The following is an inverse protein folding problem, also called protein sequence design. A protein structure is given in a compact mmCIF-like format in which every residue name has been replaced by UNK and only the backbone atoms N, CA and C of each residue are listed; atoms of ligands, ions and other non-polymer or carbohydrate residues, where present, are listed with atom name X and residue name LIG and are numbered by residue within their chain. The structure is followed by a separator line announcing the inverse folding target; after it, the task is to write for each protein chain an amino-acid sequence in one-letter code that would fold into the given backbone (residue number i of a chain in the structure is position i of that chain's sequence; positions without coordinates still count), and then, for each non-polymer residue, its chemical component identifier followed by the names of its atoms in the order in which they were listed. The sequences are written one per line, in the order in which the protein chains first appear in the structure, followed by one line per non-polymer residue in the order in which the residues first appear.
data_IF_063331228528
#
_entry.id   IF_063331228528
#
_cell.length_a   1.000
_cell.length_b   1.000
_cell.length_c   1.000
_cell.angle_alpha   90.00
_cell.angle_beta   90.00
_cell.angle_gamma   90.00
#
_symmetry.space_group_name_H-M   'P 1'
#
loop_
_entity.id
_entity.type
_entity.pdbx_description
1 polymer ?
#
# COMPACT_ATOMS: atom_id res chain seq x y z
N UNK A 1 61.35 -10.44 12.52
CA UNK A 1 60.03 -10.48 13.42
C UNK A 1 59.43 -9.59 13.20
N UNK A 2 58.22 -8.85 12.08
CA UNK A 2 56.92 -8.14 12.42
C UNK A 2 56.32 -8.91 11.98
N UNK A 3 55.35 -8.86 13.42
CA UNK A 3 53.79 -9.38 13.29
C UNK A 3 53.01 -8.27 12.87
N UNK A 4 52.48 -8.26 11.75
CA UNK A 4 51.77 -7.01 11.19
C UNK A 4 50.31 -7.73 12.16
N UNK A 5 49.83 -6.82 12.67
CA UNK A 5 48.20 -6.49 13.01
C UNK A 5 47.45 -7.01 12.02
N UNK A 6 46.43 -8.18 11.53
CA UNK A 6 45.13 -8.60 11.10
C UNK A 6 44.10 -8.19 12.01
N UNK A 7 43.67 -6.55 11.57
CA UNK A 7 42.67 -6.03 12.13
C UNK A 7 41.20 -6.45 11.31
N UNK A 8 40.71 -7.50 12.46
CA UNK A 8 39.51 -8.45 11.88
C UNK A 8 38.36 -7.52 11.79
N UNK A 9 38.22 -7.23 10.58
CA UNK A 9 36.71 -6.43 10.56
C UNK A 9 35.78 -7.28 10.78
N UNK A 10 35.22 -6.65 11.99
CA UNK A 10 34.04 -7.23 13.08
C UNK A 10 32.88 -6.69 12.06
N UNK A 11 32.65 -7.46 10.92
CA UNK A 11 31.15 -7.22 10.20
C UNK A 11 30.98 -7.40 10.98
N UNK A 12 29.75 -6.17 11.51
CA UNK A 12 28.62 -6.35 12.03
C UNK A 12 27.49 -6.65 11.10
N UNK A 13 27.18 -8.06 11.55
CA UNK A 13 26.36 -8.53 10.53
C UNK A 13 24.85 -7.85 11.22
N UNK A 14 24.61 -6.90 10.67
CA UNK A 14 23.13 -6.34 10.70
C UNK A 14 22.14 -7.66 10.41
N UNK A 15 21.59 -7.49 11.12
CA UNK A 15 20.61 -8.86 11.51
C UNK A 15 19.50 -8.50 10.22
N UNK A 16 19.62 -8.74 8.95
CA UNK A 16 18.54 -8.62 8.10
C UNK A 16 17.73 -9.82 7.80
N UNK A 17 16.80 -9.41 8.99
CA UNK A 17 15.53 -10.18 9.24
C UNK A 17 14.44 -9.92 8.16
N UNK A 18 14.60 -10.77 7.18
CA UNK A 18 13.73 -10.40 5.92
C UNK A 18 12.27 -11.18 6.08
N UNK A 19 11.46 -10.61 5.42
CA UNK A 19 10.12 -11.75 5.60
C UNK A 19 10.64 -13.00 4.12
N UNK A 20 9.90 -14.09 4.14
CA UNK A 20 10.01 -14.77 3.73
C UNK A 20 8.57 -14.48 2.83
N UNK A 21 8.96 -13.68 1.89
CA UNK A 21 7.88 -12.86 0.91
C UNK A 21 7.76 -13.34 -0.95
N UNK A 22 6.41 -14.37 -0.81
CA UNK A 22 6.78 -14.83 -1.81
C UNK A 22 6.06 -13.33 -2.41
N UNK A 23 6.37 -12.81 -3.82
CA UNK A 23 5.71 -11.44 -4.42
C UNK A 23 5.30 -11.91 -5.48
N UNK A 24 4.67 -13.44 -5.70
CA UNK A 24 4.82 -13.75 -6.94
C UNK A 24 2.72 -13.43 -6.82
N UNK A 25 2.36 -12.97 -5.75
CA UNK A 25 0.89 -12.94 -5.46
C UNK A 25 0.63 -11.68 -4.61
N UNK A 26 -0.55 -10.46 -5.18
CA UNK A 26 -1.13 -9.57 -4.48
C UNK A 26 -1.52 -9.99 -2.93
N UNK A 27 -1.42 -8.89 -2.34
CA UNK A 27 -1.72 -9.64 -0.66
C UNK A 27 -2.25 -8.08 0.21
N UNK A 28 -3.57 -8.11 1.06
CA UNK A 28 -3.49 -7.09 1.55
C UNK A 28 -2.23 -6.91 2.75
N UNK A 29 -2.25 -5.46 3.32
CA UNK A 29 -1.39 -4.89 4.22
C UNK A 29 -2.13 -4.68 5.11
N UNK A 30 -1.95 -5.35 6.20
CA UNK A 30 -3.11 -5.30 7.82
C UNK A 30 -2.37 -4.55 8.81
N UNK A 31 -2.89 -4.05 9.43
CA UNK A 31 -2.22 -2.78 10.50
C UNK A 31 -2.81 -3.46 11.26
N UNK A 32 -2.09 -3.82 12.28
CA UNK A 32 -2.52 -4.04 13.88
C UNK A 32 -2.77 -3.23 14.80
N UNK A 33 -2.87 -2.18 14.68
CA UNK A 33 -3.02 -1.00 15.35
C UNK A 33 -4.64 -0.96 15.51
N UNK A 34 -4.62 -0.53 14.61
CA UNK A 34 -6.16 -0.25 14.70
C UNK A 34 -7.37 -0.87 13.97
N UNK A 35 -6.52 -2.51 13.39
CA UNK A 35 -7.40 -3.56 12.33
C UNK A 35 -7.33 -2.69 10.82
N UNK A 36 -7.24 -2.19 10.35
CA UNK A 36 -6.98 -1.81 8.50
C UNK A 36 -6.26 -2.50 7.92
N UNK A 37 -6.64 -2.33 6.81
CA UNK A 37 -6.11 -2.70 5.57
C UNK A 37 -5.59 -1.65 4.98
N UNK A 38 -4.18 -1.64 4.50
CA UNK A 38 -3.76 -0.20 3.73
C UNK A 38 -4.35 0.00 2.51
N UNK A 39 -4.77 1.26 2.29
CA UNK A 39 -5.66 1.57 1.07
C UNK A 39 -4.94 2.80 0.21
N UNK A 40 -4.59 2.43 -1.23
CA UNK A 40 -4.60 3.99 -1.86
C UNK A 40 -5.52 4.45 -2.66
N UNK A 41 -5.89 5.27 -2.91
CA UNK A 41 -7.23 6.01 -3.62
C UNK A 41 -6.92 6.23 -4.64
N UNK A 42 -7.53 6.20 -5.68
CA UNK A 42 -7.56 6.83 -7.07
C UNK A 42 -7.22 8.09 -6.90
N UNK A 43 -7.44 9.00 -6.16
CA UNK A 43 -7.58 10.55 -5.75
C UNK A 43 -5.53 10.23 -5.44
N UNK A 44 -5.00 9.06 -5.22
CA UNK A 44 -3.79 9.07 -4.68
C UNK A 44 -3.68 9.46 -2.81
N UNK A 45 -4.95 9.54 -2.41
CA UNK A 45 -4.87 9.76 -1.05
C UNK A 45 -4.83 8.39 -0.64
N UNK A 46 -3.70 8.68 0.40
CA UNK A 46 -3.60 7.38 1.34
C UNK A 46 -4.33 6.41 2.67
N UNK A 47 -4.83 5.34 3.04
CA UNK A 47 -5.58 5.63 4.44
C UNK A 47 -5.60 4.22 4.43
N UNK A 48 -6.37 3.49 5.67
CA UNK A 48 -6.46 2.13 5.88
C UNK A 48 -8.32 2.44 6.24
N UNK A 49 -8.74 0.80 5.40
CA UNK A 49 -10.29 0.73 5.35
C UNK A 49 -9.96 -0.76 6.38
N UNK A 50 -11.48 -0.88 7.18
CA UNK A 50 -11.82 -2.22 7.87
C UNK A 50 -12.27 -3.48 7.08
N UNK A 51 -12.55 -3.06 5.84
CA UNK A 51 -13.70 -3.51 4.67
C UNK A 51 -12.63 -4.33 3.85
N UNK A 52 -12.39 -5.88 4.42
CA UNK A 52 -11.99 -6.63 3.64
C UNK A 52 -12.33 -6.87 2.27
N UNK A 53 -12.95 -6.17 1.67
CA UNK A 53 -13.73 -6.74 0.46
C UNK A 53 -13.14 -6.59 -0.90
N UNK A 54 -12.82 -7.62 -1.55
CA UNK A 54 -12.51 -8.00 -3.16
C UNK A 54 -13.60 -7.70 -3.49
N UNK A 55 -12.96 -7.06 -4.89
CA UNK A 55 -13.60 -6.00 -5.93
C UNK A 55 -14.50 -7.38 -6.67
N UNK A 56 -15.75 -7.93 -6.71
CA UNK A 56 -16.51 -8.04 -7.75
C UNK A 56 -17.51 -6.66 -7.64
N UNK A 57 -17.06 -6.15 -8.90
CA UNK A 57 -17.81 -5.18 -8.99
C UNK A 57 -19.08 -5.94 -10.12
N UNK A 58 -19.69 -6.16 -10.38
CA UNK A 58 -20.77 -6.65 -10.85
C UNK A 58 -21.87 -5.33 -10.40
N UNK A 59 -21.94 -4.63 -11.68
CA UNK A 59 -22.76 -3.62 -11.99
C UNK A 59 -24.44 -4.69 -12.25
N UNK A 60 -25.03 -5.08 -11.54
CA UNK A 60 -25.98 -5.63 -12.39
C UNK A 60 -26.66 -4.54 -12.69
N UNK A 61 -27.15 -4.66 -14.24
CA UNK A 61 -28.41 -3.97 -14.54
C UNK A 61 -29.76 -3.97 -13.95
N UNK A 62 -30.11 -3.33 -12.98
CA UNK A 62 -31.41 -4.06 -13.11
C UNK A 62 -32.36 -4.21 -14.33
N UNK A 63 -33.16 -5.61 -14.32
CA UNK A 63 -32.97 -6.24 -15.70
C UNK A 63 -34.08 -5.23 -16.59
N UNK A 64 -33.19 -5.20 -17.98
CA UNK A 64 -34.16 -4.13 -18.93
C UNK A 64 -33.62 -4.01 -20.16
N UNK A 65 -33.29 -5.33 -20.64
CA UNK A 65 -33.03 -5.32 -22.16
C UNK A 65 -32.69 -4.08 -22.85
N UNK A 66 -30.84 -4.41 -23.17
CA UNK A 66 -30.16 -3.57 -23.96
C UNK A 66 -29.01 -3.72 -24.18
N UNK A 67 -28.06 -4.57 -24.97
CA UNK A 67 -26.96 -4.36 -25.44
C UNK A 67 -25.48 -3.77 -24.89
N UNK A 68 -24.63 -4.61 -24.57
CA UNK A 68 -23.57 -4.14 -24.27
C UNK A 68 -23.06 -3.27 -24.93
N UNK A 69 -22.29 -2.00 -24.41
CA UNK A 69 -21.46 -0.97 -24.98
C UNK A 69 -20.57 -1.07 -23.56
N UNK A 70 -19.43 -0.93 -23.66
CA UNK A 70 -18.64 -0.84 -21.99
C UNK A 70 -18.45 0.58 -22.67
N UNK A 71 -19.00 1.33 -21.02
CA UNK A 71 -18.93 2.95 -21.20
C UNK A 71 -17.57 3.18 -20.35
N UNK A 72 -16.20 3.70 -20.66
CA UNK A 72 -15.45 4.14 -20.04
C UNK A 72 -15.76 5.91 -19.50
N UNK A 73 -15.21 5.95 -18.12
CA UNK A 73 -15.62 7.00 -17.68
C UNK A 73 -15.55 8.39 -18.28
N UNK A 74 -14.94 8.53 -19.68
CA UNK A 74 -14.76 9.83 -20.68
C UNK A 74 -15.95 10.03 -21.56
N UNK A 75 -16.99 8.92 -21.69
CA UNK A 75 -18.11 9.53 -22.45
C UNK A 75 -19.77 9.99 -21.40
N UNK A 76 -19.15 10.18 -20.25
CA UNK A 76 -20.27 10.80 -19.94
C UNK A 76 -21.54 11.99 -19.91
N UNK A 77 -20.52 12.92 -20.42
CA UNK A 77 -20.50 14.51 -19.76
C UNK A 77 -21.97 14.95 -21.29
N UNK A 78 -21.86 13.83 -22.47
CA UNK A 78 -22.30 14.35 -23.64
C UNK A 78 -23.56 13.91 -23.93
N UNK A 79 -24.53 13.53 -22.78
CA UNK A 79 -26.00 11.94 -22.99
C UNK A 79 -27.13 13.40 -21.96
N UNK A 80 -26.98 14.55 -21.57
CA UNK A 80 -27.44 15.35 -20.84
C UNK A 80 -28.22 16.16 -21.52
N UNK A 81 -29.64 15.67 -22.40
CA UNK A 81 -30.41 16.37 -22.96
C UNK A 81 -31.85 16.20 -21.96
N UNK A 82 -32.03 17.48 -21.26
CA UNK A 82 -33.63 17.79 -21.08
C UNK A 82 -34.32 16.58 -20.25
N UNK A 83 -34.46 16.97 -19.31
CA UNK A 83 -35.67 16.56 -18.03
C UNK A 83 -35.62 15.57 -16.98
N UNK A 84 -35.56 15.88 -15.62
CA UNK A 84 -35.56 15.20 -14.26
C UNK A 84 -34.47 15.24 -13.94
N UNK A 85 -34.23 15.36 -12.56
CA UNK A 85 -33.19 15.19 -11.83
C UNK A 85 -33.02 14.05 -11.13
N UNK A 86 -32.63 13.15 -11.46
CA UNK A 86 -32.27 11.90 -11.11
C UNK A 86 -31.48 12.15 -9.90
N UNK A 87 -31.81 12.19 -8.40
CA UNK A 87 -30.92 12.03 -7.56
C UNK A 87 -29.76 10.86 -7.47
N UNK A 88 -28.93 10.68 -8.18
CA UNK A 88 -27.56 9.79 -7.73
C UNK A 88 -27.55 9.81 -6.40
N UNK A 89 -27.89 8.50 -5.45
CA UNK A 89 -26.90 8.54 -4.31
C UNK A 89 -25.40 7.70 -4.90
N UNK A 90 -24.77 8.08 -4.62
CA UNK A 90 -23.63 7.29 -5.16
C UNK A 90 -23.52 6.29 -3.61
N UNK A 91 -23.73 5.17 -4.54
CA UNK A 91 -23.65 3.67 -3.58
C UNK A 91 -21.81 3.73 -3.24
N UNK A 92 -21.88 3.50 -1.99
CA UNK A 92 -20.47 3.55 -1.19
C UNK A 92 -19.72 2.71 -2.12
N UNK A 93 -18.36 3.92 -2.61
CA UNK A 93 -17.61 3.54 -3.64
C UNK A 93 -16.30 2.35 -2.76
N UNK A 94 -16.87 1.31 -3.06
CA UNK A 94 -15.86 0.52 -1.93
C UNK A 94 -14.55 0.13 -2.88
N UNK A 95 -13.73 0.60 -2.79
CA UNK A 95 -12.28 0.86 -3.43
C UNK A 95 -11.31 -0.67 -3.35
N UNK A 96 -11.08 -0.98 -4.22
CA UNK A 96 -10.13 -2.71 -3.85
C UNK A 96 -8.65 -2.24 -2.78
N UNK A 97 -8.51 -3.22 -2.11
CA UNK A 97 -7.42 -2.91 -1.20
C UNK A 97 -5.80 -3.80 -1.54
N UNK A 98 -6.15 -4.83 -2.58
CA UNK A 98 -5.05 -5.54 -3.06
C UNK A 98 -4.02 -5.08 -3.61
N UNK A 99 -2.79 -5.28 -3.02
CA UNK A 99 -1.45 -4.48 -3.08
C UNK A 99 -0.51 -5.71 -3.56
N UNK A 100 0.03 -5.47 -5.01
CA UNK A 100 1.43 -6.14 -5.47
C UNK A 100 2.61 -5.83 -4.51
N UNK A 101 3.06 -6.44 -4.06
CA UNK A 101 4.58 -5.55 -4.29
C UNK A 101 5.60 -6.35 -4.83
N UNK A 102 6.68 -5.81 -5.04
CA UNK A 102 7.77 -6.40 -6.19
C UNK A 102 9.25 -5.94 -5.82
N UNK A 103 9.79 -6.70 -5.63
CA UNK A 103 11.45 -6.74 -5.16
C UNK A 103 12.52 -6.05 -5.80
N UNK A 104 12.51 -4.65 -5.71
CA UNK A 104 13.71 -3.99 -6.86
C UNK A 104 15.15 -4.40 -6.12
N UNK A 105 15.53 -4.89 -5.04
CA UNK A 105 16.69 -5.44 -4.44
C UNK A 105 16.60 -6.27 -3.10
N UNK A 106 17.30 -6.67 -2.59
CA UNK A 106 17.36 -7.61 -0.94
C UNK A 106 16.56 -6.93 0.15
N UNK A 107 15.41 -6.92 0.08
CA UNK A 107 14.87 -6.26 1.56
C UNK A 107 14.15 -4.94 0.85
N UNK A 108 14.10 -4.84 -0.61
CA UNK A 108 13.73 -3.48 -0.88
C UNK A 108 12.24 -3.97 -1.53
N UNK A 109 11.25 -3.56 -1.27
CA UNK A 109 10.07 -3.25 -2.34
C UNK A 109 9.42 -2.32 -2.51
N UNK A 110 8.55 -2.09 -3.66
CA UNK A 110 7.63 -1.38 -4.49
C UNK A 110 6.51 -2.15 -3.55
N UNK A 111 5.50 -0.69 -3.51
CA UNK A 111 4.10 -1.38 -3.01
C UNK A 111 3.03 -0.92 -4.37
N UNK A 112 2.24 -1.35 -4.60
CA UNK A 112 1.87 -1.28 -6.35
C UNK A 112 0.37 -1.48 -6.00
N UNK A 113 -0.66 -0.59 -6.28
CA UNK A 113 -1.72 -0.75 -6.24
C UNK A 113 -2.72 -1.44 -7.23
N UNK A 114 -3.00 -2.73 -7.25
CA UNK A 114 -3.43 -3.36 -8.25
C UNK A 114 -4.56 -3.03 -8.93
N UNK A 115 -5.44 -2.12 -8.49
CA UNK A 115 -6.39 -1.71 -8.74
C UNK A 115 -6.17 -0.09 -10.19
N UNK A 116 -5.62 0.85 -9.40
CA UNK A 116 -5.10 2.29 -9.98
C UNK A 116 -4.03 1.78 -10.59
N UNK A 117 -2.95 1.00 -10.98
CA UNK A 117 -2.03 0.98 -10.86
C UNK A 117 -1.03 1.78 -9.99
N UNK A 118 -1.25 2.81 -9.01
CA UNK A 118 -0.23 3.59 -8.37
C UNK A 118 0.57 3.08 -7.36
N UNK A 119 1.71 3.46 -7.26
CA UNK A 119 2.64 3.42 -6.06
C UNK A 119 2.51 3.92 -4.96
N UNK A 120 2.79 3.55 -3.87
CA UNK A 120 2.71 3.27 -2.44
C UNK A 120 4.04 4.30 -2.61
N UNK A 121 4.22 5.88 -2.20
CA UNK A 121 5.18 6.36 -2.02
C UNK A 121 5.45 7.30 -0.52
N UNK A 122 6.64 7.72 -0.34
CA UNK A 122 6.70 8.77 0.68
C UNK A 122 7.52 9.77 0.47
N UNK A 123 6.34 11.31 0.55
CA UNK A 123 7.49 12.56 0.13
C UNK A 123 8.34 13.12 0.98
N UNK A 124 9.03 14.01 0.94
CA UNK A 124 9.87 14.74 2.19
C UNK A 124 9.59 15.28 2.84
N UNK A 125 8.29 15.55 3.49
CA UNK A 125 7.45 15.81 4.49
C UNK A 125 7.20 14.86 5.57
N UNK A 126 7.27 13.62 4.65
CA UNK A 126 6.49 12.06 5.12
C UNK A 126 5.37 11.52 5.26
N UNK A 127 4.55 12.79 4.45
CA UNK A 127 3.21 12.33 4.04
C UNK A 127 3.30 11.06 2.93
N UNK A 128 2.48 9.95 3.22
CA UNK A 128 2.12 8.90 2.21
C UNK A 128 1.25 9.41 0.88
N UNK A 129 1.60 8.87 0.00
CA UNK A 129 0.63 9.45 -1.18
C UNK A 129 0.74 8.56 -2.51
N UNK A 130 -0.35 8.32 -3.22
CA UNK A 130 0.20 7.60 -4.81
C UNK A 130 0.75 8.19 -5.33
N UNK A 131 1.72 7.25 -5.97
CA UNK A 131 2.66 8.06 -7.33
C UNK A 131 2.25 7.34 -8.66
N UNK A 132 2.01 7.83 -9.61
CA UNK A 132 1.59 6.98 -10.64
C UNK A 132 3.10 6.73 -11.25
N UNK A 133 4.16 6.81 -11.02
CA UNK A 133 5.01 6.52 -11.66
C UNK A 133 6.61 5.79 -10.03
N UNK A 134 6.95 4.72 -10.60
CA UNK A 134 7.84 4.07 -9.74
C UNK A 134 9.10 5.30 -9.62
N UNK A 135 9.50 5.47 -8.43
CA UNK A 135 10.38 6.32 -8.35
C UNK A 135 10.74 6.21 -6.57
N UNK A 136 12.39 7.31 -6.59
CA UNK A 136 13.01 6.70 -5.28
C UNK A 136 11.87 7.27 -4.05
N UNK A 137 11.22 7.69 -3.97
CA UNK A 137 9.73 7.59 -3.39
C UNK A 137 8.95 6.94 -2.34
N UNK A 138 9.14 6.00 -3.95
CA UNK A 138 8.60 4.78 -3.95
C UNK A 138 8.82 3.87 -3.41
N UNK A 139 10.39 3.54 -3.30
CA UNK A 139 11.22 2.15 -2.33
C UNK A 139 11.14 2.18 -0.84
N UNK A 140 10.45 1.09 0.06
CA UNK A 140 10.56 0.98 1.16
C UNK A 140 11.29 -0.47 1.44
N UNK A 141 12.60 0.17 2.60
CA UNK A 141 12.86 -1.66 3.13
C UNK A 141 11.67 -2.26 3.82
N UNK A 142 11.79 -3.36 3.59
CA UNK A 142 10.94 -4.05 4.17
C UNK A 142 11.84 -5.15 5.08
N UNK A 143 11.07 -5.29 6.26
CA UNK A 143 11.78 -5.60 7.58
C UNK A 143 10.75 -6.75 8.74
N UNK A 144 11.67 -7.74 8.51
CA UNK A 144 10.58 -8.56 9.75
C UNK A 144 10.94 -8.00 11.30
N UNK A 145 10.01 -7.35 12.04
CA UNK A 145 10.28 -7.55 13.43
C UNK A 145 9.91 -8.55 14.40
N UNK A 146 10.54 -8.43 15.69
CA UNK A 146 10.70 -9.63 16.08
C UNK A 146 9.44 -10.35 16.77
N UNK A 147 8.27 -9.98 16.57
CA UNK A 147 7.21 -10.31 16.94
C UNK A 147 5.94 -10.83 15.17
N UNK A 148 6.89 -11.63 14.07
CA UNK A 148 6.72 -11.72 12.89
C UNK A 148 5.50 -10.88 12.29
N UNK A 149 5.86 -9.68 12.23
CA UNK A 149 4.92 -8.61 11.83
C UNK A 149 6.25 -7.81 10.49
N UNK A 150 5.89 -7.50 9.34
CA UNK A 150 6.62 -6.85 8.15
C UNK A 150 6.65 -5.50 9.16
N UNK A 151 7.70 -4.54 8.84
CA UNK A 151 7.78 -3.06 8.70
C UNK A 151 8.55 -2.80 7.42
N UNK A 152 7.91 -1.40 6.90
CA UNK A 152 8.24 -1.14 5.62
C UNK A 152 8.72 0.48 6.16
N UNK A 153 10.22 0.79 5.92
CA UNK A 153 11.08 2.16 6.25
C UNK A 153 11.19 3.08 4.63
N UNK A 154 10.84 4.08 4.43
CA UNK A 154 11.14 4.69 3.57
C UNK A 154 12.60 4.58 3.35
N UNK A 155 13.00 4.25 2.21
CA UNK A 155 14.29 4.00 1.47
C UNK A 155 14.68 5.38 1.56
N UNK A 156 14.81 6.25 0.90
CA UNK A 156 15.02 8.14 0.72
C UNK A 156 15.30 8.43 2.31
N UNK A 157 14.55 8.43 3.23
CA UNK A 157 14.49 8.38 4.05
C UNK A 157 14.61 7.79 5.79
N UNK A 158 15.69 6.72 5.05
CA UNK A 158 15.93 5.41 6.28
C UNK A 158 17.06 5.70 7.57
N UNK A 159 17.58 6.85 7.37
CA UNK A 159 18.34 7.58 8.41
C UNK A 159 17.23 8.26 9.22
N UNK A 160 16.06 8.53 9.06
CA UNK A 160 15.20 9.21 9.88
C UNK A 160 14.08 8.47 10.09
N UNK A 161 14.42 7.19 10.14
CA UNK A 161 13.43 5.95 10.55
C UNK A 161 12.17 6.21 10.52
N UNK A 162 11.72 6.62 9.08
CA UNK A 162 10.00 7.15 8.51
C UNK A 162 9.42 5.96 8.14
N UNK A 163 8.84 5.06 8.74
CA UNK A 163 7.87 4.34 8.46
C UNK A 163 6.56 4.38 7.25
N UNK A 164 6.30 3.75 6.96
CA UNK A 164 4.61 3.60 6.43
C UNK A 164 3.84 3.11 8.13
N UNK A 165 2.90 3.91 8.03
CA UNK A 165 1.82 3.46 9.10
C UNK A 165 0.43 3.74 9.16
N UNK A 166 -0.23 3.57 9.94
CA UNK A 166 -1.62 3.84 9.94
C UNK A 166 -2.03 3.94 11.87
N UNK A 167 -2.73 5.53 11.82
CA UNK A 167 -3.34 5.31 13.02
C UNK A 167 -4.54 4.24 13.30
N UNK A 168 -4.76 4.58 14.66
CA UNK A 168 -5.71 4.05 15.10
C UNK A 168 -7.47 4.53 14.61
N UNK A 169 -7.55 5.56 13.84
CA UNK A 169 -8.47 6.29 13.22
C UNK A 169 -8.17 5.75 11.84
N UNK A 170 -7.55 4.91 11.11
CA UNK A 170 -7.25 4.73 9.91
C UNK A 170 -6.45 5.37 9.14
N UNK A 171 -6.02 6.69 9.69
CA UNK A 171 -5.36 7.82 8.75
C UNK A 171 -4.36 7.21 8.78
N UNK A 172 -3.13 7.70 7.79
CA UNK A 172 -2.26 7.68 7.34
C UNK A 172 -1.29 8.39 8.42
N UNK A 173 -0.17 8.04 9.30
CA UNK A 173 0.92 8.55 9.94
C UNK A 173 1.69 8.95 9.31
N UNK A 174 2.19 9.95 9.49
CA UNK A 174 3.40 11.08 8.91
C UNK A 174 4.90 10.52 9.44
N UNK A 175 5.63 10.42 8.68
CA UNK A 175 7.15 9.74 9.10
C UNK A 175 7.54 10.19 9.94
N UNK A 176 7.67 11.25 10.33
CA UNK A 176 8.52 11.84 11.12
C UNK A 176 7.55 12.01 12.63
N UNK A 177 6.54 11.48 12.66
CA UNK A 177 6.00 11.02 13.87
C UNK A 177 6.06 9.52 14.19
N UNK A 178 6.67 8.47 13.24
CA UNK A 178 6.56 7.09 13.68
C UNK A 178 8.32 6.85 14.10
N UNK A 179 8.15 6.03 14.55
CA UNK A 179 9.54 5.25 14.98
C UNK A 179 9.27 3.50 15.76
N UNK A 180 10.37 3.34 15.90
CA UNK A 180 10.66 1.71 16.28
C UNK A 180 9.77 1.02 17.85
N UNK A 181 8.90 0.24 17.67
CA UNK A 181 8.11 -0.56 19.04
C UNK A 181 6.69 0.47 18.39
N UNK A 182 6.49 1.03 17.71
CA UNK A 182 5.07 1.68 17.56
C UNK A 182 4.14 0.67 17.07
N UNK A 183 2.70 0.32 17.66
CA UNK A 183 1.97 -0.69 16.72
C UNK A 183 1.58 -0.16 15.43
N UNK A 184 1.53 1.21 15.01
CA UNK A 184 1.31 1.71 13.81
C UNK A 184 2.15 1.68 12.53
N UNK A 185 3.16 1.16 12.93
CA UNK A 185 3.55 0.67 11.77
C UNK A 185 3.82 -0.98 11.40
N UNK A 186 3.63 -1.85 12.17
CA UNK A 186 3.15 -3.30 12.23
C UNK A 186 1.70 -3.84 11.39
N UNK A 187 2.95 -4.60 10.35
CA UNK A 187 1.21 -4.71 9.01
C UNK A 187 1.76 -6.70 8.92
N UNK A 188 1.03 -7.20 8.45
CA UNK A 188 1.23 -8.59 8.32
C UNK A 188 0.33 -8.19 7.16
N UNK A 189 1.48 -9.06 6.24
CA UNK A 189 0.81 -9.23 4.72
C UNK A 189 -0.35 -10.51 4.63
N UNK A 190 -1.35 -10.57 4.31
CA UNK A 190 -2.73 -11.31 3.95
C UNK A 190 -2.63 -12.09 2.78
N UNK A 191 -3.10 -13.01 2.22
CA UNK A 191 -3.34 -13.24 1.06
C UNK A 191 -4.50 -12.74 0.46
N UNK A 192 -5.00 -12.59 -0.62
CA UNK A 192 -5.99 -12.34 -1.17
C UNK A 192 -6.74 -13.58 -1.57
N UNK A 193 -8.24 -13.79 -1.29
CA UNK A 193 -8.70 -15.11 -1.32
C UNK A 193 -8.57 -15.08 -2.30
N UNK A 194 -8.30 -16.31 -2.78
CA UNK A 194 -8.37 -17.11 -4.36
C UNK A 194 -9.61 -17.69 -3.86
N UNK A 195 -10.71 -17.43 -5.13
CA UNK A 195 -11.95 -18.22 -5.22
C UNK A 195 -11.51 -19.42 -5.89
#
# INVERSE_FOLDING_TARGET
MAEGETTTFTALTEKFNLPLGNYKKPKLLYCSNGGYFLRILPDGTVDGTKDRSDQHRECIPDEGQGSLSVLTPINWEREVGRGRRKTFTISSSVFPIQLQLCAESIGEVYIKSTETGQFLAMDTDGLLYGSQTPNEECLFLERLEENHYNTYISKKHAEKHWFVGLKKNGRSKLGPRTHFGQKAILFLPLPVSSD
#
